data_IF_870583635308
#
_entry.id   IF_870583635308
#
_cell.length_a   1.000
_cell.length_b   1.000
_cell.length_c   1.000
_cell.angle_alpha   90.00
_cell.angle_beta   90.00
_cell.angle_gamma   90.00
#
_symmetry.space_group_name_H-M   'P 1'
#
loop_
_entity.id
_entity.type
_entity.pdbx_description
1 polymer ?
#
# COMPACT_ATOMS: atom_id res chain seq x y z
N UNK A 1 -2.85 19.63 7.54
CA UNK A 1 -1.66 19.09 7.96
C UNK A 1 -0.41 19.89 7.62
N UNK A 2 -0.68 21.19 8.34
CA UNK A 2 0.17 22.59 7.48
C UNK A 2 1.87 21.98 8.18
N UNK A 3 2.09 20.99 9.04
CA UNK A 3 3.48 21.28 9.29
C UNK A 3 4.03 19.96 9.81
N UNK A 4 3.78 18.50 9.23
CA UNK A 4 4.94 16.91 9.35
C UNK A 4 4.59 16.31 8.72
N UNK A 5 4.94 15.28 8.64
CA UNK A 5 4.63 13.77 7.72
C UNK A 5 3.43 13.02 8.62
N UNK A 6 2.59 13.44 7.78
CA UNK A 6 1.36 12.52 7.98
C UNK A 6 1.34 10.82 8.77
N UNK A 7 2.64 9.53 7.66
CA UNK A 7 3.08 8.78 8.01
C UNK A 7 3.32 9.17 9.83
N UNK A 8 3.70 10.01 10.53
CA UNK A 8 4.37 9.72 11.61
C UNK A 8 3.54 9.88 12.65
N UNK A 9 2.14 10.66 12.72
CA UNK A 9 0.82 10.60 13.64
C UNK A 9 0.99 9.58 13.96
N UNK A 10 0.32 9.62 15.36
CA UNK A 10 0.11 8.36 15.99
C UNK A 10 -0.98 8.25 16.25
N UNK A 11 -1.45 6.79 16.33
CA UNK A 11 -2.56 6.15 16.19
C UNK A 11 -2.64 4.97 17.44
N UNK A 12 -3.33 5.04 18.73
CA UNK A 12 -3.12 4.34 19.85
C UNK A 12 -1.09 4.60 20.14
N UNK A 13 -0.35 5.68 20.22
CA UNK A 13 1.33 5.66 20.70
C UNK A 13 2.16 4.98 19.12
N UNK A 14 1.12 4.21 18.28
CA UNK A 14 2.24 4.07 17.07
C UNK A 14 1.49 4.96 15.75
N UNK A 15 2.98 5.34 15.09
CA UNK A 15 2.88 5.53 14.08
C UNK A 15 2.44 5.27 12.80
N UNK A 16 1.61 6.00 12.08
CA UNK A 16 0.52 4.73 10.59
C UNK A 16 1.24 4.45 10.19
N UNK A 17 2.24 5.02 9.76
CA UNK A 17 3.44 3.65 8.56
C UNK A 17 3.55 2.81 9.73
N UNK A 18 3.99 2.59 10.82
CA UNK A 18 4.46 0.94 11.55
C UNK A 18 2.86 0.22 11.33
N UNK A 19 2.03 0.45 11.85
CA UNK A 19 0.40 0.35 11.91
C UNK A 19 0.28 -1.06 10.10
N UNK A 20 0.69 0.15 9.21
CA UNK A 20 0.40 -0.43 7.81
C UNK A 20 2.07 -1.70 7.71
N UNK A 21 2.94 -1.24 8.19
CA UNK A 21 4.13 -2.09 7.91
C UNK A 21 3.64 -3.75 8.90
N UNK A 22 3.59 -3.14 9.88
CA UNK A 22 3.06 -4.56 11.16
C UNK A 22 1.68 -5.44 10.32
N UNK A 23 1.17 -4.80 9.97
CA UNK A 23 0.18 -5.79 9.06
C UNK A 23 0.45 -6.48 7.65
N UNK A 24 1.42 -6.07 6.93
CA UNK A 24 2.06 -6.88 5.88
C UNK A 24 2.67 -7.34 6.32
N UNK A 25 3.70 -6.90 7.28
CA UNK A 25 4.19 -8.58 7.70
C UNK A 25 3.59 -9.61 7.84
N UNK A 26 2.43 -9.51 8.66
CA UNK A 26 1.65 -10.56 9.06
C UNK A 26 0.82 -11.38 7.95
N UNK A 27 1.31 -10.57 7.04
CA UNK A 27 0.66 -11.13 5.29
C UNK A 27 1.42 -12.09 4.60
N UNK A 28 2.22 -12.50 5.42
CA UNK A 28 3.36 -13.32 4.44
C UNK A 28 3.99 -12.99 3.54
N UNK A 29 4.03 -12.11 3.41
CA UNK A 29 4.97 -11.21 1.73
C UNK A 29 6.31 -11.44 1.80
N UNK A 30 6.96 -12.11 0.90
CA UNK A 30 8.44 -11.79 0.72
C UNK A 30 8.87 -11.53 -0.78
N UNK A 31 9.54 -10.87 -0.87
CA UNK A 31 9.97 -9.60 0.15
C UNK A 31 8.75 -8.32 0.08
N UNK A 32 9.42 -7.80 1.52
CA UNK A 32 8.63 -6.21 1.86
C UNK A 32 9.75 -5.40 1.78
N UNK A 33 9.60 -4.47 0.56
CA UNK A 33 10.65 -2.87 0.48
C UNK A 33 9.35 -2.17 0.97
N UNK A 34 10.04 -0.82 1.73
CA UNK A 34 9.31 0.39 1.96
C UNK A 34 10.52 1.21 1.34
N UNK A 35 9.47 1.85 0.42
CA UNK A 35 10.24 3.19 0.07
C UNK A 35 9.91 4.57 0.98
N UNK A 36 10.79 5.45 1.32
CA UNK A 36 10.72 6.57 1.91
C UNK A 36 10.74 7.63 0.62
N UNK A 37 10.39 8.94 1.20
CA UNK A 37 11.15 10.33 0.67
C UNK A 37 11.32 11.22 1.26
N UNK A 38 9.71 12.02 1.84
CA UNK A 38 9.82 13.11 2.70
C UNK A 38 9.91 12.60 3.94
N UNK A 39 11.06 13.39 4.93
CA UNK A 39 11.60 12.95 6.05
C UNK A 39 11.93 11.86 6.65
N UNK A 40 12.33 11.07 5.36
CA UNK A 40 12.83 9.74 5.40
C UNK A 40 13.38 9.34 6.41
N UNK A 41 14.55 10.09 7.09
CA UNK A 41 15.17 9.58 8.57
C UNK A 41 14.46 9.76 9.64
N UNK A 42 13.35 10.43 9.82
CA UNK A 42 12.07 10.52 10.72
C UNK A 42 11.59 9.02 10.93
N UNK A 43 11.01 8.60 9.30
CA UNK A 43 10.39 7.57 8.67
C UNK A 43 10.95 6.83 9.21
N UNK A 44 12.41 6.39 8.84
CA UNK A 44 13.25 5.06 9.00
C UNK A 44 13.44 4.61 10.09
N UNK A 45 12.94 5.92 11.20
CA UNK A 45 13.26 5.42 12.64
C UNK A 45 12.18 4.52 12.74
N UNK A 46 10.69 4.49 12.49
CA UNK A 46 9.62 3.98 12.88
C UNK A 46 9.29 3.12 12.21
N UNK A 47 9.73 2.67 11.26
CA UNK A 47 9.59 1.17 10.28
C UNK A 47 9.87 -0.24 11.32
N UNK A 48 9.61 -0.96 11.37
CA UNK A 48 9.69 -2.29 12.04
C UNK A 48 11.20 -2.76 11.37
N UNK A 49 12.13 -3.37 12.62
CA UNK A 49 13.44 -4.33 12.31
C UNK A 49 13.21 -4.91 11.64
N UNK A 50 12.11 -6.06 11.09
CA UNK A 50 12.26 -6.80 10.11
C UNK A 50 11.88 -7.02 8.98
N UNK A 51 11.39 -5.23 8.33
CA UNK A 51 12.12 -4.59 7.51
C UNK A 51 13.68 -4.28 7.08
N UNK A 52 13.79 -4.97 6.04
CA UNK A 52 15.29 -5.07 5.88
C UNK A 52 15.52 -4.03 4.48
N UNK A 53 14.52 -4.16 3.98
CA UNK A 53 15.11 -3.42 2.34
C UNK A 53 13.99 -2.22 2.75
N UNK A 54 15.05 -0.75 3.76
CA UNK A 54 14.32 0.37 3.00
C UNK A 54 15.18 1.24 2.02
N UNK A 55 14.16 1.56 0.98
CA UNK A 55 14.48 2.74 -0.03
C UNK A 55 14.36 4.14 0.05
N UNK A 56 15.55 4.83 0.16
CA UNK A 56 15.52 6.31 0.23
C UNK A 56 14.80 6.79 -1.36
N UNK A 57 13.71 6.99 -1.97
CA UNK A 57 13.54 7.83 -3.26
C UNK A 57 13.87 9.34 -3.26
N UNK A 58 15.38 9.48 -3.62
CA UNK A 58 15.72 11.39 -3.55
C UNK A 58 14.49 12.20 -4.11
N UNK A 59 14.12 11.50 -5.47
CA UNK A 59 12.69 12.04 -6.45
C UNK A 59 11.58 12.05 -6.17
N UNK A 60 11.23 11.80 -4.52
CA UNK A 60 9.76 11.63 -3.90
C UNK A 60 8.61 13.05 -4.20
N UNK A 61 9.20 14.26 -4.64
CA UNK A 61 8.80 15.37 -5.41
C UNK A 61 8.36 15.35 -6.78
N UNK A 62 8.25 14.01 -7.53
CA UNK A 62 8.09 13.72 -9.20
C UNK A 62 6.80 13.10 -8.77
N UNK A 63 6.26 13.10 -7.38
CA UNK A 63 4.91 11.89 -7.35
C UNK A 63 5.45 10.54 -7.30
N UNK A 64 4.19 9.86 -7.26
CA UNK A 64 3.83 8.08 -6.50
C UNK A 64 4.47 7.01 -8.08
N UNK A 65 4.89 7.84 -8.86
CA UNK A 65 5.22 6.39 -9.90
C UNK A 65 6.70 6.70 -9.45
N UNK A 66 7.55 7.65 -8.67
CA UNK A 66 9.25 7.88 -8.68
C UNK A 66 9.25 6.74 -7.50
N UNK A 67 8.45 6.61 -6.43
CA UNK A 67 8.78 5.81 -5.29
C UNK A 67 7.75 4.50 -5.69
N UNK A 68 7.01 3.73 -6.67
CA UNK A 68 6.71 2.93 -7.34
C UNK A 68 7.76 1.90 -7.89
N UNK A 69 8.65 3.18 -9.00
CA UNK A 69 9.83 2.81 -9.39
C UNK A 69 11.16 2.13 -8.66
N UNK A 70 11.30 2.91 -7.77
CA UNK A 70 12.44 2.89 -6.76
C UNK A 70 12.12 1.15 -6.14
N UNK A 71 10.94 1.09 -5.37
CA UNK A 71 10.34 -0.44 -5.25
C UNK A 71 10.04 -1.21 -5.56
N UNK A 72 9.47 -0.88 -6.77
CA UNK A 72 9.78 -2.44 -7.91
C UNK A 72 11.06 -2.57 -8.59
N UNK A 73 11.77 -1.29 -8.53
CA UNK A 73 13.43 -1.82 -9.13
C UNK A 73 14.24 -2.46 -8.00
N UNK A 74 13.91 -2.69 -7.09
CA UNK A 74 14.74 -3.13 -5.57
C UNK A 74 14.22 -4.72 -5.61
N UNK A 75 12.56 -5.01 -6.04
CA UNK A 75 12.47 -6.76 -6.40
C UNK A 75 13.32 -7.55 -6.85
N UNK A 76 13.46 -8.95 -6.10
CA UNK A 76 14.09 -9.84 -6.87
C UNK A 76 13.73 -9.80 -8.72
N UNK A 77 14.40 -10.86 -9.33
CA UNK A 77 13.72 -11.52 -10.13
C UNK A 77 12.47 -12.40 -10.19
N UNK A 78 13.02 -13.25 -9.25
CA UNK A 78 12.27 -14.57 -8.92
C UNK A 78 10.51 -14.32 -8.67
N UNK A 79 10.25 -12.87 -8.30
CA UNK A 79 8.81 -12.58 -7.82
C UNK A 79 8.20 -13.12 -8.96
N UNK A 80 7.00 -13.14 -8.72
CA UNK A 80 5.58 -13.85 -9.57
C UNK A 80 4.50 -12.36 -9.85
N UNK A 81 4.54 -11.37 -8.71
CA UNK A 81 3.66 -10.30 -8.73
C UNK A 81 4.33 -9.53 -7.74
N UNK A 82 3.62 -8.15 -7.49
CA UNK A 82 3.80 -7.30 -6.68
C UNK A 82 2.63 -6.79 -6.12
N UNK A 83 2.78 -6.83 -4.79
CA UNK A 83 1.60 -5.82 -4.37
C UNK A 83 1.82 -4.11 -3.56
N UNK A 84 1.35 -3.47 -3.77
CA UNK A 84 1.59 -2.16 -3.55
C UNK A 84 0.69 -1.62 -2.84
N UNK A 85 1.25 -1.27 -1.40
CA UNK A 85 0.46 -0.86 -0.46
C UNK A 85 0.59 0.47 0.24
N UNK A 86 -0.02 1.29 0.60
CA UNK A 86 -0.03 2.45 1.06
C UNK A 86 0.08 2.98 1.99
N UNK A 87 1.05 3.79 2.16
CA UNK A 87 1.54 3.94 3.70
C UNK A 87 0.60 4.47 4.40
N UNK A 88 -0.36 5.12 4.13
CA UNK A 88 -1.22 5.79 4.59
C UNK A 88 -2.73 5.32 5.21
N UNK A 89 -2.51 3.89 4.66
CA UNK A 89 -4.21 3.25 5.49
C UNK A 89 -3.67 2.13 5.96
N UNK A 90 -3.99 2.95 7.57
CA UNK A 90 -3.49 2.24 8.91
C UNK A 90 -4.74 0.93 9.04
N UNK A 91 -5.71 1.14 8.27
CA UNK A 91 -6.93 0.28 8.75
C UNK A 91 -7.01 -0.86 7.92
N UNK A 92 -5.91 -1.14 6.71
CA UNK A 92 -5.51 -1.98 6.30
C UNK A 92 -5.99 -3.44 6.87
N UNK A 93 -6.81 -4.38 6.83
CA UNK A 93 -6.40 -5.66 7.39
C UNK A 93 -5.65 -6.75 6.83
N UNK A 94 -4.90 -7.69 7.70
CA UNK A 94 -4.44 -9.23 6.84
C UNK A 94 -5.05 -9.76 6.13
N UNK A 95 -6.47 -9.94 6.48
CA UNK A 95 -7.92 -10.91 6.43
C UNK A 95 -7.82 -10.16 5.05
N UNK A 96 -8.00 -8.70 4.40
CA UNK A 96 -8.41 -8.16 3.09
C UNK A 96 -6.35 -8.76 2.32
N UNK A 97 -5.52 -8.57 3.15
CA UNK A 97 -4.19 -8.48 2.19
C UNK A 97 -4.43 -10.36 1.80
N UNK A 98 -4.63 -11.11 2.58
CA UNK A 98 -4.20 -12.32 2.43
C UNK A 98 -5.57 -12.59 1.51
N UNK A 99 -6.75 -12.60 1.17
CA UNK A 99 -7.74 -12.29 0.48
C UNK A 99 -7.50 -12.31 -0.72
N UNK A 100 -7.08 -10.71 -1.08
CA UNK A 100 -6.35 -10.49 -2.78
C UNK A 100 -5.22 -10.62 -3.02
N UNK A 101 -4.27 -11.78 -2.05
CA UNK A 101 -3.16 -12.78 -2.34
C UNK A 101 -3.84 -14.26 -2.77
N UNK A 102 -4.83 -14.68 -2.05
CA UNK A 102 -5.89 -15.63 -2.43
C UNK A 102 -5.95 -15.73 -3.90
N UNK A 103 -7.17 -14.34 -4.00
CA UNK A 103 -7.41 -14.32 -5.74
C UNK A 103 -6.29 -14.46 -6.75
N UNK A 104 -5.01 -13.34 -6.42
CA UNK A 104 -3.90 -13.42 -7.28
C UNK A 104 -3.44 -15.33 -7.41
N UNK A 105 -3.80 -15.48 -6.53
CA UNK A 105 -2.62 -16.84 -6.83
C UNK A 105 -3.49 -18.41 -7.43
N UNK A 106 -4.91 -17.97 -7.27
CA UNK A 106 -6.25 -18.38 -7.67
C UNK A 106 -6.58 -17.95 -9.17
N UNK A 107 -5.66 -17.15 -9.72
CA UNK A 107 -5.63 -16.52 -10.98
C UNK A 107 -4.27 -17.10 -11.59
N UNK A 108 -3.48 -17.87 -10.98
CA UNK A 108 -1.83 -18.35 -11.45
C UNK A 108 -0.86 -17.35 -11.56
N UNK A 109 -1.47 -16.37 -10.57
CA UNK A 109 -0.42 -14.59 -11.16
C UNK A 109 -0.55 -14.29 -12.18
N UNK A 110 -1.44 -14.66 -13.27
CA UNK A 110 -1.76 -13.75 -14.61
C UNK A 110 -2.50 -12.72 -14.47
N UNK A 111 -3.85 -12.23 -13.85
CA UNK A 111 -4.20 -11.07 -13.35
C UNK A 111 -4.10 -9.88 -12.49
N UNK A 112 -4.17 -8.68 -12.62
CA UNK A 112 -3.85 -7.75 -11.79
C UNK A 112 -5.46 -7.60 -10.86
N UNK A 113 -4.94 -8.06 -9.08
CA UNK A 113 -6.10 -8.20 -8.54
C UNK A 113 -6.05 -6.23 -7.51
N UNK A 114 -6.89 -6.41 -7.40
CA UNK A 114 -7.35 -4.94 -6.64
C UNK A 114 -8.69 -5.00 -6.07
N UNK A 115 -9.33 -4.46 -4.76
CA UNK A 115 -9.91 -4.66 -4.12
C UNK A 115 -11.30 -3.11 -4.59
N UNK A 116 -12.30 -3.64 -4.24
CA UNK A 116 -13.54 -3.03 -4.91
C UNK A 116 -14.53 -2.50 -3.69
N UNK A 117 -14.94 -1.43 -3.21
CA UNK A 117 -15.72 -0.88 -2.23
C UNK A 117 -16.06 0.05 -3.07
N UNK A 118 -18.35 -0.13 -2.70
CA UNK A 118 -18.75 0.30 -3.32
C UNK A 118 -19.01 0.85 -4.66
N UNK A 119 -18.61 -0.38 -5.33
CA UNK A 119 -17.94 0.26 -6.72
C UNK A 119 -17.07 0.81 -7.17
N UNK A 120 -16.45 1.08 -6.36
CA UNK A 120 -14.95 1.91 -6.21
C UNK A 120 -13.99 1.14 -6.33
N UNK A 121 -12.92 0.79 -7.38
CA UNK A 121 -11.90 0.93 -7.49
C UNK A 121 -11.12 1.25 -6.31
N UNK A 122 -10.01 0.42 -5.16
CA UNK A 122 -9.97 0.62 -3.84
C UNK A 122 -8.06 0.32 -4.02
N UNK A 123 -7.50 0.24 -2.77
CA UNK A 123 -6.28 -0.29 -2.73
C UNK A 123 -6.09 -1.45 -1.53
N UNK A 124 -4.85 -2.39 -1.69
CA UNK A 124 -3.99 -2.36 -2.19
C UNK A 124 -3.93 -3.43 -3.52
N UNK A 125 -3.62 -2.91 -4.70
CA UNK A 125 -3.47 -3.33 -5.69
C UNK A 125 -2.02 -4.02 -6.18
N UNK A 126 -2.33 -5.59 -6.43
CA UNK A 126 -1.33 -6.49 -7.16
C UNK A 126 -1.13 -6.60 -8.33
N UNK A 127 -0.04 -5.99 -8.74
CA UNK A 127 0.41 -6.50 -10.41
C UNK A 127 1.51 -7.85 -10.59
N UNK A 128 0.73 -8.52 -11.71
CA UNK A 128 1.51 -9.79 -12.17
C UNK A 128 3.03 -9.20 -12.49
N UNK A 129 4.12 -9.81 -12.31
CA UNK A 129 5.13 -9.28 -12.88
C UNK A 129 5.57 -9.12 -14.55
N UNK A 130 4.38 -9.49 -15.41
CA UNK A 130 4.05 -9.47 -16.81
C UNK A 130 3.97 -7.75 -16.85
N UNK A 131 3.45 -6.94 -16.16
CA UNK A 131 3.04 -5.29 -16.47
C UNK A 131 4.27 -4.59 -15.58
N UNK A 132 5.42 -5.28 -14.66
CA UNK A 132 6.44 -4.77 -14.22
C UNK A 132 7.27 -3.52 -14.69
N UNK A 133 7.33 -3.74 -16.36
CA UNK A 133 7.97 -2.68 -17.57
C UNK A 133 7.14 -1.41 -17.75
N UNK A 134 5.81 -2.06 -17.83
CA UNK A 134 4.84 -1.21 -18.40
C UNK A 134 4.59 0.50 -16.82
N UNK A 135 4.70 -0.87 -15.72
CA UNK A 135 4.71 0.25 -14.33
C UNK A 135 6.30 1.11 -14.28
N UNK A 136 7.24 0.40 -14.64
CA UNK A 136 8.35 1.34 -15.27
C UNK A 136 8.73 2.54 -15.81
N UNK A 137 7.86 2.25 -16.61
CA UNK A 137 8.05 3.40 -17.92
C UNK A 137 6.77 4.14 -17.33
N UNK A 138 5.79 4.17 -16.48
CA UNK A 138 4.38 5.34 -16.23
C UNK A 138 5.42 6.45 -15.56
N UNK A 139 4.96 7.39 -15.83
CA UNK A 139 5.57 8.90 -14.59
C UNK A 139 4.54 9.46 -14.32
N UNK A 140 4.94 10.33 -13.58
CA UNK A 140 3.43 11.32 -12.50
C UNK A 140 2.33 10.84 -11.28
N UNK A 141 1.44 11.07 -10.68
CA UNK A 141 1.12 10.96 -9.57
C UNK A 141 0.12 9.19 -10.00
N UNK A 142 -0.06 9.74 -11.07
CA UNK A 142 -1.13 8.58 -11.00
C UNK A 142 -0.90 6.97 -11.64
N UNK A 143 0.43 6.82 -11.22
CA UNK A 143 1.15 5.46 -10.89
C UNK A 143 0.66 4.29 -11.90
N UNK A 144 0.52 3.41 -10.88
CA UNK A 144 -0.18 2.22 -11.63
C UNK A 144 -1.39 1.87 -11.67
N UNK A 145 -2.68 3.14 -11.59
CA UNK A 145 -3.68 3.02 -12.24
C UNK A 145 -3.78 3.31 -13.61
N UNK A 146 -2.76 3.85 -14.35
CA UNK A 146 -2.79 3.94 -15.63
C UNK A 146 -2.46 2.19 -16.27
N UNK A 147 -1.67 1.48 -15.71
CA UNK A 147 -1.74 0.42 -16.22
C UNK A 147 -3.33 -0.59 -15.67
N UNK A 148 -3.87 -0.58 -14.62
CA UNK A 148 -5.03 -1.32 -14.53
C UNK A 148 -5.96 -0.56 -15.49
N UNK A 149 -6.22 0.84 -16.05
CA UNK A 149 -6.94 0.91 -16.71
C UNK A 149 -7.07 0.74 -18.35
N UNK A 150 -5.21 0.51 -18.71
CA UNK A 150 -4.98 -0.26 -19.98
C UNK A 150 -5.28 -1.77 -20.38
N UNK A 151 -5.38 -2.49 -19.09
CA UNK A 151 -5.49 -3.92 -19.02
C UNK A 151 -7.01 -4.29 -18.59
N UNK A 152 -8.10 -3.41 -18.96
CA UNK A 152 -9.51 -4.13 -18.04
C UNK A 152 -9.81 -5.51 -18.12
N UNK A 153 -9.53 -6.06 -18.78
CA UNK A 153 -9.89 -7.35 -19.21
C UNK A 153 -9.06 -8.33 -18.82
N UNK A 154 -7.67 -8.24 -18.31
CA UNK A 154 -6.56 -8.88 -16.92
C UNK A 154 -6.65 -8.12 -16.02
N UNK A 155 -7.76 -7.86 -15.62
CA UNK A 155 -8.24 -7.19 -14.24
C UNK A 155 -8.99 -7.76 -13.47
N UNK A 156 -8.99 -8.08 -12.13
CA UNK A 156 -10.47 -8.93 -11.17
C UNK A 156 -10.44 -7.81 -10.21
N UNK A 157 -11.50 -7.39 -9.75
CA UNK A 157 -11.78 -6.97 -8.97
C UNK A 157 -12.40 -7.79 -7.81
N UNK A 158 -11.98 -7.32 -6.34
CA UNK A 158 -12.60 -8.29 -5.39
C UNK A 158 -13.36 -7.32 -4.35
N UNK A 159 -14.75 -7.95 -4.15
CA UNK A 159 -15.47 -7.41 -3.34
C UNK A 159 -15.12 -7.05 -1.64
N UNK A 160 -14.94 -6.30 -1.24
CA UNK A 160 -14.44 -5.82 0.00
C UNK A 160 -15.89 -5.05 1.27
N UNK A 161 -15.78 -5.69 1.99
CA UNK A 161 -17.38 -5.86 3.07
C UNK A 161 -17.12 -4.35 3.67
N UNK A 162 -15.89 -3.71 3.69
CA UNK A 162 -14.94 -2.97 4.51
C UNK A 162 -14.33 -1.64 3.75
N UNK A 163 -14.79 -0.66 4.34
CA UNK A 163 -14.12 1.15 3.73
C UNK A 163 -12.78 1.53 4.00
N UNK A 164 -12.04 -0.14 4.70
CA UNK A 164 -11.02 0.05 4.94
C UNK A 164 -9.94 0.18 3.80
N UNK A 165 -10.20 -0.27 2.58
CA UNK A 165 -9.29 -0.11 1.40
C UNK A 165 -9.26 0.93 0.77
N UNK A 166 -10.57 1.89 0.90
CA UNK A 166 -10.58 3.13 0.61
C UNK A 166 -10.42 4.51 1.52
N UNK A 167 -9.99 4.06 2.56
CA UNK A 167 -9.53 5.10 3.59
C UNK A 167 -8.27 5.43 3.81
N UNK A 168 -7.99 6.68 3.31
CA UNK A 168 -6.39 6.97 3.21
C UNK A 168 -6.51 8.11 4.66
N UNK A 169 -5.08 8.50 5.07
CA UNK A 169 -5.33 9.45 6.40
C UNK A 169 -4.83 10.85 5.85
N UNK A 170 -5.12 11.63 4.65
CA UNK A 170 -4.93 12.61 3.48
C UNK A 170 -4.95 14.12 4.27
N UNK A 171 -6.42 13.87 4.92
CA UNK A 171 -6.70 15.19 5.72
C UNK A 171 -6.62 15.03 7.22
N UNK A 172 -6.50 16.20 8.02
CA UNK A 172 -6.55 16.40 9.43
C UNK A 172 -8.13 15.63 10.00
N UNK A 173 -9.66 15.68 9.16
CA UNK A 173 -10.60 15.14 9.53
C UNK A 173 -10.78 13.60 9.16
N UNK A 174 -10.43 13.38 8.41
CA UNK A 174 -9.45 11.98 7.92
C UNK A 174 -8.71 11.33 8.88
N UNK A 175 -7.64 11.66 9.77
CA UNK A 175 -7.16 11.53 11.02
C UNK A 175 -8.32 11.48 11.95
N UNK A 176 -8.74 12.69 12.61
CA UNK A 176 -9.63 12.52 13.72
C UNK A 176 -10.97 10.98 13.64
N UNK A 177 -11.65 10.97 12.20
CA UNK A 177 -12.37 9.92 12.19
C UNK A 177 -11.46 8.58 12.61
N UNK A 178 -10.07 8.70 11.66
CA UNK A 178 -9.47 6.71 12.07
C UNK A 178 -9.58 6.86 13.89
N UNK A 179 -8.65 7.90 14.49
CA UNK A 179 -8.86 8.08 16.13
C UNK A 179 -10.14 7.27 16.57
N UNK A 180 -11.51 7.96 16.26
CA UNK A 180 -12.37 7.32 16.55
C UNK A 180 -13.14 5.70 16.39
N UNK A 181 -12.68 5.82 14.90
CA UNK A 181 -12.86 4.45 14.12
C UNK A 181 -12.03 3.44 15.00
N UNK A 182 -11.02 3.62 15.20
CA UNK A 182 -9.97 2.86 16.45
C UNK A 182 -10.24 2.54 17.48
N UNK A 183 -10.70 3.85 18.38
CA UNK A 183 -11.40 3.71 19.76
C UNK A 183 -12.52 2.27 20.07
N UNK A 184 -13.73 2.51 18.45
CA UNK A 184 -14.25 1.35 18.89
C UNK A 184 -14.09 -0.04 18.71
N UNK A 185 -13.17 -0.39 17.91
CA UNK A 185 -12.40 -1.32 17.62
C UNK A 185 -12.49 -2.30 18.90
N UNK A 186 -11.10 -1.25 19.31
CA UNK A 186 -10.48 -1.58 20.49
C UNK A 186 -11.60 -1.81 22.11
N UNK A 187 -13.27 -1.36 21.99
CA UNK A 187 -13.99 -1.98 22.89
C UNK A 187 -14.61 -2.79 22.52
N UNK A 188 -14.76 -3.10 21.46
CA UNK A 188 -15.09 -4.75 20.67
C UNK A 188 -14.54 -6.15 20.57
N UNK A 189 -13.36 -5.93 21.38
CA UNK A 189 -12.41 -7.11 21.56
C UNK A 189 -12.17 -7.45 22.85
#
# INVERSE_FOLDING_TARGET
>A
MENGNKLLLPINEIPIISHVCNTVLTAELDPVVVVTGFESDLVTQVIPTEINDIIYNSHWQSGMASSIYEGLSALPQNVDGNMIVLGDMPMISKDTLTLLIDEFIMHNGQHIIYPIYEERQANPVIFPKKYFQEILSSTGDRGCKKVLKQYPDDAVGVSIGSPEVVFDCDSEDNYFRLLEEMQEFDVKT
#
